data_IF_111508810364
#
_entry.id   IF_111508810364
#
_cell.length_a   1.000
_cell.length_b   1.000
_cell.length_c   1.000
_cell.angle_alpha   90.00
_cell.angle_beta   90.00
_cell.angle_gamma   90.00
#
_symmetry.space_group_name_H-M   'P 1'
#
loop_
_entity.id
_entity.type
_entity.pdbx_description
1 polymer ?
#
# COMPACT_ATOMS: atom_id res chain seq x y z
N UNK A 1 -13.79 5.69 10.66
CA UNK A 1 -12.43 5.86 11.16
C UNK A 1 -11.71 5.34 9.99
N UNK A 2 -10.34 5.64 9.44
CA UNK A 2 -9.57 5.35 8.17
C UNK A 2 -8.88 4.47 8.76
N UNK A 3 -7.90 3.29 7.83
CA UNK A 3 -7.33 2.85 8.31
C UNK A 3 -5.79 2.57 7.09
N UNK A 4 -4.42 2.35 7.58
CA UNK A 4 -3.14 2.98 6.57
C UNK A 4 -2.42 1.11 7.37
N UNK A 5 -2.43 0.73 6.34
CA UNK A 5 -1.40 -0.65 6.43
C UNK A 5 -0.58 -0.87 5.99
N UNK A 6 0.58 -0.89 6.87
CA UNK A 6 2.17 -1.06 6.73
C UNK A 6 2.54 -2.18 6.05
N UNK A 7 3.44 -2.73 5.14
CA UNK A 7 3.48 -4.26 4.94
C UNK A 7 4.91 -4.78 5.45
N UNK A 8 5.71 -4.10 6.21
CA UNK A 8 6.84 -3.86 7.28
C UNK A 8 6.71 -2.85 8.42
N UNK A 9 7.72 -3.71 9.18
CA UNK A 9 7.88 -2.88 9.94
C UNK A 9 8.69 -2.08 9.97
N UNK A 10 7.97 -0.55 10.39
CA UNK A 10 8.86 0.62 10.14
C UNK A 10 10.05 1.16 11.00
N UNK A 11 11.23 1.58 10.53
CA UNK A 11 11.91 2.14 11.73
C UNK A 11 11.40 3.18 12.23
N UNK A 12 12.45 3.59 13.71
CA UNK A 12 11.10 5.06 14.50
C UNK A 12 11.31 6.33 13.63
N UNK A 13 12.48 6.33 12.71
CA UNK A 13 12.32 7.22 11.94
C UNK A 13 11.35 7.57 10.60
N UNK A 14 10.86 6.63 10.11
CA UNK A 14 10.08 5.88 9.39
C UNK A 14 8.79 6.59 9.84
N UNK A 15 8.56 5.65 11.32
CA UNK A 15 7.15 5.82 11.74
C UNK A 15 7.25 7.57 12.20
N UNK A 16 7.96 8.10 12.69
CA UNK A 16 7.55 9.16 12.85
C UNK A 16 7.44 10.31 11.44
N UNK A 17 8.51 10.25 10.43
CA UNK A 17 7.73 10.68 9.16
C UNK A 17 6.06 10.17 8.56
N UNK A 18 5.82 9.06 8.64
CA UNK A 18 4.78 8.47 8.25
C UNK A 18 3.31 9.29 9.33
N UNK A 19 3.37 9.80 10.40
CA UNK A 19 2.88 10.19 11.42
C UNK A 19 2.57 11.71 11.41
N UNK A 20 4.04 12.18 11.04
CA UNK A 20 3.68 13.50 10.98
C UNK A 20 3.37 13.70 9.40
N UNK A 21 2.89 12.71 8.20
CA UNK A 21 2.91 12.98 6.81
C UNK A 21 1.01 12.84 7.04
N UNK A 22 0.77 12.04 7.66
CA UNK A 22 -0.59 11.53 8.11
C UNK A 22 -1.47 12.25 9.11
N UNK A 23 -0.41 12.87 10.07
CA UNK A 23 -1.50 14.07 10.73
C UNK A 23 -1.36 15.54 9.84
N UNK A 24 -0.98 15.93 8.88
CA UNK A 24 -0.56 17.35 8.44
C UNK A 24 -1.46 16.69 7.44
N UNK A 25 -2.31 15.85 6.56
CA UNK A 25 -3.02 15.27 5.47
C UNK A 25 -4.36 15.59 6.39
N UNK A 26 -4.90 14.61 7.49
CA UNK A 26 -6.02 14.49 8.29
C UNK A 26 -6.18 15.51 9.37
N UNK A 27 -5.59 16.52 9.47
CA UNK A 27 -5.47 17.19 10.62
C UNK A 27 -6.02 16.28 12.22
N UNK A 28 -5.47 15.08 12.26
CA UNK A 28 -5.48 14.33 13.42
C UNK A 28 -4.23 13.58 13.58
N UNK A 29 -3.91 13.28 14.91
CA UNK A 29 -2.73 12.37 15.27
C UNK A 29 -3.14 11.10 14.96
N UNK A 30 -2.25 10.00 13.83
CA UNK A 30 -2.47 8.82 14.08
C UNK A 30 -2.51 7.98 15.44
N UNK A 31 -4.28 7.16 15.15
CA UNK A 31 -3.55 6.27 16.51
C UNK A 31 -3.18 4.89 16.03
N UNK A 32 -1.90 4.40 16.66
CA UNK A 32 -1.07 2.95 16.15
C UNK A 32 -1.78 1.96 17.11
N UNK A 33 -2.53 1.07 15.96
CA UNK A 33 -2.75 -0.09 16.59
C UNK A 33 -1.22 -1.20 16.79
N UNK A 34 -1.73 -1.42 18.03
CA UNK A 34 -0.29 -2.69 18.34
C UNK A 34 -0.74 -4.20 17.99
N UNK A 35 -1.36 -3.94 17.19
CA UNK A 35 -1.00 -4.93 16.66
C UNK A 35 0.27 -5.56 16.32
N UNK A 36 1.55 -5.85 17.22
CA UNK A 36 2.79 -6.25 16.68
C UNK A 36 2.20 -7.51 16.19
N UNK A 37 2.20 -7.86 15.02
CA UNK A 37 2.18 -8.28 13.97
C UNK A 37 3.81 -8.32 13.24
N UNK A 38 4.81 -9.48 13.23
CA UNK A 38 5.67 -9.48 13.00
C UNK A 38 6.05 -8.64 11.46
N UNK A 39 4.90 -8.82 10.71
CA UNK A 39 5.01 -8.14 9.72
C UNK A 39 4.74 -7.14 8.98
N UNK A 40 4.41 -5.75 9.79
CA UNK A 40 3.73 -5.03 9.74
C UNK A 40 3.41 -3.67 10.95
N UNK A 41 2.43 -2.70 10.62
CA UNK A 41 2.01 -2.03 11.64
C UNK A 41 0.81 -1.25 10.78
N UNK A 42 -0.46 -0.87 11.53
CA UNK A 42 -1.48 -0.83 11.56
C UNK A 42 -1.88 0.49 11.88
N UNK A 43 -1.81 1.36 11.22
CA UNK A 43 -2.09 2.92 11.90
C UNK A 43 -3.77 3.29 11.36
N UNK A 44 -4.57 4.01 12.31
CA UNK A 44 -6.13 4.79 12.37
C UNK A 44 -6.32 5.79 12.57
N UNK A 45 -7.11 6.69 11.94
CA UNK A 45 -7.25 7.60 12.38
C UNK A 45 -8.72 8.46 12.13
N UNK A 46 -9.29 9.00 12.77
CA UNK A 46 -10.50 9.77 12.66
C UNK A 46 -10.85 10.43 11.17
N UNK A 47 -11.98 10.38 10.83
CA UNK A 47 -12.59 10.97 9.89
C UNK A 47 -13.24 12.15 9.88
N UNK A 48 -12.41 13.09 10.13
CA UNK A 48 -13.50 13.99 10.97
C UNK A 48 -13.67 15.56 9.42
N UNK A 49 -12.44 15.48 8.77
CA UNK A 49 -13.27 16.69 7.91
C UNK A 49 -14.38 16.20 6.97
N UNK A 50 -14.78 17.88 6.75
CA UNK A 50 -16.10 18.12 5.94
C UNK A 50 -15.37 16.98 4.23
N UNK A 51 -14.68 16.81 3.92
CA UNK A 51 -14.48 16.35 2.90
C UNK A 51 -14.71 14.64 2.30
N UNK A 52 -15.03 14.20 0.71
CA UNK A 52 -15.07 12.92 0.80
C UNK A 52 -14.09 12.06 0.87
N UNK A 53 -14.66 10.62 1.23
CA UNK A 53 -13.61 10.15 1.22
C UNK A 53 -12.51 9.97 -0.07
N UNK A 54 -13.49 10.02 -1.04
CA UNK A 54 -12.29 9.49 -2.25
C UNK A 54 -11.38 11.03 -2.56
N UNK A 55 -11.63 12.20 -1.84
CA UNK A 55 -10.81 13.53 -1.53
C UNK A 55 -9.91 12.95 -1.05
N UNK A 56 -10.18 12.83 0.26
CA UNK A 56 -9.00 12.41 1.15
C UNK A 56 -8.10 11.26 0.91
N UNK A 57 -8.71 10.19 0.13
CA UNK A 57 -7.72 8.91 -0.20
C UNK A 57 -7.01 9.73 -1.42
N UNK A 58 -7.19 10.53 -1.92
CA UNK A 58 -6.64 11.29 -3.34
C UNK A 58 -5.19 12.09 -3.01
N UNK A 59 -5.35 13.14 -1.40
CA UNK A 59 -5.17 13.53 -1.22
C UNK A 59 -4.01 12.98 -0.53
N UNK A 60 -4.26 11.56 0.23
CA UNK A 60 -3.67 10.62 0.86
C UNK A 60 -2.29 10.31 -0.18
N UNK A 61 -2.96 9.46 -1.04
CA UNK A 61 -1.99 8.67 -2.25
C UNK A 61 -1.28 9.95 -2.95
N UNK A 62 -1.46 11.11 -3.26
CA UNK A 62 -0.68 12.43 -3.55
C UNK A 62 0.99 12.05 -2.79
N UNK A 63 0.76 12.08 -1.40
CA UNK A 63 1.63 11.96 -0.34
C UNK A 63 2.42 10.66 0.12
N UNK A 64 1.50 10.13 0.08
CA UNK A 64 2.11 8.60 0.39
C UNK A 64 2.73 7.55 -0.81
N UNK A 65 2.53 7.91 -1.87
CA UNK A 65 3.17 7.42 -3.14
C UNK A 65 4.54 7.56 -3.06
N UNK A 66 5.15 8.68 -2.90
CA UNK A 66 6.11 9.53 -2.33
C UNK A 66 7.05 8.54 -1.86
N UNK A 67 6.40 9.27 -0.37
CA UNK A 67 7.10 8.63 0.80
C UNK A 67 7.09 6.87 0.61
N UNK A 68 6.45 6.47 0.34
CA UNK A 68 6.36 4.92 -0.07
C UNK A 68 7.73 4.49 -0.62
N UNK A 69 7.66 5.33 -2.17
CA UNK A 69 9.05 5.10 -3.21
C UNK A 69 10.17 5.52 -2.31
N UNK A 70 9.93 6.55 -1.32
CA UNK A 70 11.75 6.75 -1.39
C UNK A 70 11.86 5.83 0.31
N UNK A 71 11.32 5.83 0.88
CA UNK A 71 11.41 4.58 1.95
C UNK A 71 11.44 3.07 1.51
N UNK A 72 10.84 2.98 0.31
CA UNK A 72 11.34 1.53 -0.09
C UNK A 72 10.05 0.70 0.74
N UNK A 73 8.73 1.16 1.17
CA UNK A 73 7.46 0.61 2.19
C UNK A 73 6.25 0.58 0.88
N UNK A 74 5.68 -0.55 1.07
CA UNK A 74 4.76 -1.03 0.66
C UNK A 74 3.55 -0.65 2.05
N UNK A 75 2.49 -0.58 1.27
CA UNK A 75 1.47 0.29 2.17
C UNK A 75 -0.26 -0.12 1.60
N UNK A 76 -1.62 -0.48 1.89
CA UNK A 76 -2.36 -0.92 1.63
C UNK A 76 -3.60 0.68 2.27
N UNK A 77 -3.90 1.14 1.83
CA UNK A 77 -4.84 2.25 1.99
C UNK A 77 -6.43 1.22 1.79
N UNK A 78 -7.08 0.72 2.72
CA UNK A 78 -8.66 0.21 2.64
C UNK A 78 -9.61 1.61 2.37
N UNK A 79 -10.16 1.42 1.45
CA UNK A 79 -11.82 2.00 1.62
C UNK A 79 -12.45 1.64 3.02
N UNK A 80 -13.33 2.30 3.80
CA UNK A 80 -13.93 2.93 4.85
C UNK A 80 -15.16 1.61 4.56
N UNK A 81 -15.66 1.50 3.57
CA UNK A 81 -16.68 0.27 2.83
C UNK A 81 -16.42 -0.70 2.91
N UNK A 82 -14.78 -1.48 2.94
CA UNK A 82 -14.20 -2.66 2.83
C UNK A 82 -14.25 -3.71 3.68
N UNK A 83 -15.48 -3.63 3.77
CA UNK A 83 -15.63 -5.17 5.60
C UNK A 83 -15.99 -6.11 5.11
N UNK A 84 -16.03 -6.53 3.82
CA UNK A 84 -16.72 -7.63 3.38
C UNK A 84 -14.66 -8.55 3.50
N UNK A 85 -15.60 -10.06 3.73
CA UNK A 85 -14.10 -11.17 4.25
C UNK A 85 -13.71 -11.54 2.55
N UNK A 86 -12.67 -11.41 2.72
CA UNK A 86 -11.50 -12.02 1.39
C UNK A 86 -11.76 -13.06 1.01
N UNK A 87 -12.87 -13.87 0.64
CA UNK A 87 -12.69 -15.06 -0.02
C UNK A 87 -12.25 -15.96 -1.11
N UNK A 88 -11.94 -14.98 -1.88
CA UNK A 88 -10.98 -15.37 -3.79
C UNK A 88 -10.29 -14.27 -3.49
N UNK A 89 -8.95 -14.63 -4.33
CA UNK A 89 -7.97 -13.78 -4.72
C UNK A 89 -7.64 -14.21 -6.19
N UNK A 90 -7.26 -13.33 -7.09
CA UNK A 90 -6.98 -13.63 -8.64
C UNK A 90 -5.43 -13.18 -8.22
N UNK A 91 -4.54 -14.02 -9.01
CA UNK A 91 -3.09 -13.47 -9.15
C UNK A 91 -3.12 -13.49 -10.96
N UNK A 92 -2.46 -12.79 -10.76
CA UNK A 92 -1.64 -12.37 -12.21
C UNK A 92 -0.56 -13.66 -12.87
N UNK A 93 -0.56 -14.29 -13.72
CA UNK A 93 0.61 -14.73 -14.29
C UNK A 93 2.02 -14.80 -14.34
N UNK A 94 2.32 -13.45 -15.17
CA UNK A 94 3.73 -13.18 -15.53
C UNK A 94 3.98 -12.06 -14.46
N UNK A 95 5.34 -12.44 -13.55
CA UNK A 95 6.34 -11.26 -13.38
C UNK A 95 5.62 -11.34 -11.71
N UNK A 96 4.35 -12.76 -11.27
CA UNK A 96 3.18 -12.21 -9.82
C UNK A 96 3.82 -13.82 -9.23
N UNK A 97 2.57 -14.86 -10.17
CA UNK A 97 2.67 -15.94 -10.04
C UNK A 97 3.80 -17.01 -9.82
N UNK A 98 4.68 -16.43 -11.57
CA UNK A 98 5.93 -16.81 -11.99
C UNK A 98 6.73 -15.52 -12.02
N UNK A 99 8.07 -16.26 -11.88
CA UNK A 99 9.00 -15.17 -11.78
C UNK A 99 9.32 -15.27 -12.90
N UNK A 100 9.11 -16.12 -13.85
CA UNK A 100 9.65 -15.44 -15.82
C UNK A 100 7.65 -14.79 -16.13
N UNK A 101 8.74 -14.10 -16.91
CA UNK A 101 7.67 -13.35 -18.28
C UNK A 101 7.31 -14.87 -19.52
N UNK A 102 6.19 -15.46 -19.43
CA UNK A 102 5.84 -16.20 -20.36
C UNK A 102 6.01 -15.69 -22.04
N UNK A 103 5.90 -14.99 -22.66
CA UNK A 103 5.86 -14.77 -23.94
C UNK A 103 7.63 -14.73 -24.34
N UNK A 104 8.20 -13.23 -23.66
CA UNK A 104 9.85 -13.85 -23.47
C UNK A 104 10.28 -15.04 -23.25
N UNK A 105 9.99 -16.02 -22.59
CA UNK A 105 10.67 -17.28 -22.50
C UNK A 105 10.08 -17.96 -23.65
N UNK A 106 8.45 -18.22 -23.83
CA UNK A 106 8.91 -18.64 -25.28
C UNK A 106 8.97 -18.11 -26.72
N UNK A 107 9.42 -16.84 -26.45
CA UNK A 107 10.59 -16.39 -27.66
C UNK A 107 11.74 -16.88 -27.27
N UNK A 108 12.20 -16.89 -26.36
CA UNK A 108 13.68 -17.38 -26.08
C UNK A 108 13.82 -18.95 -26.52
N UNK A 109 12.73 -19.77 -26.24
CA UNK A 109 13.15 -21.07 -26.37
C UNK A 109 12.71 -21.36 -28.17
N UNK A 110 12.22 -20.49 -28.83
CA UNK A 110 11.92 -20.56 -30.51
C UNK A 110 12.81 -19.59 -30.91
N UNK A 111 14.37 -19.20 -30.31
CA UNK A 111 15.00 -18.70 -31.34
C UNK A 111 14.39 -16.88 -31.97
N UNK A 112 13.01 -16.44 -31.22
CA UNK A 112 12.30 -15.33 -31.82
C UNK A 112 12.34 -14.25 -30.89
N UNK A 113 12.99 -14.08 -29.83
CA UNK A 113 13.65 -12.84 -29.19
C UNK A 113 13.75 -11.40 -29.21
N UNK A 114 14.55 -11.62 -30.39
CA UNK A 114 14.44 -9.96 -31.30
C UNK A 114 13.36 -9.69 -31.70
N UNK A 115 11.98 -10.70 -32.27
CA UNK A 115 11.18 -9.89 -33.03
C UNK A 115 9.90 -9.29 -31.79
N UNK A 116 10.57 -9.39 -30.95
CA UNK A 116 9.77 -8.94 -29.35
C UNK A 116 9.90 -7.30 -28.86
#
# INVERSE_FOLDING_TARGET
MQHLYLFSRPTDREDQQLRALLSETIGATPKTSITDTPQGRLYSYPTERSVSETELRRELLTRLIPWGRATHSAFYLPSTSATAEITHVAFDLDGTLTTTELLPELARLSGRSEEM
#
